data_IF_744825721658
#
_entry.id   IF_744825721658
#
_cell.length_a   1.000
_cell.length_b   1.000
_cell.length_c   1.000
_cell.angle_alpha   90.00
_cell.angle_beta   90.00
_cell.angle_gamma   90.00
#
_symmetry.space_group_name_H-M   'P 1'
#
loop_
_entity.id
_entity.type
_entity.pdbx_description
1 polymer ?
#
# COMPACT_ATOMS: atom_id res chain seq x y z
N UNK A 1 -23.73 -3.27 0.59
CA UNK A 1 -24.47 -1.98 -0.25
C UNK A 1 -25.44 -2.21 -0.53
N UNK A 2 -26.58 -1.84 0.21
CA UNK A 2 -27.90 -1.42 -0.31
C UNK A 2 -28.35 -0.72 -1.63
N UNK A 3 -27.19 -0.30 -2.37
CA UNK A 3 -27.12 1.04 -3.49
C UNK A 3 -26.06 1.36 -3.61
N UNK A 4 -25.83 2.31 -4.41
CA UNK A 4 -24.56 2.50 -4.75
C UNK A 4 -24.01 3.64 -3.99
N UNK A 5 -24.61 4.41 -3.18
CA UNK A 5 -23.93 4.92 -1.54
C UNK A 5 -23.02 4.22 -0.57
N UNK A 6 -22.36 4.64 0.63
CA UNK A 6 -22.04 4.02 1.52
C UNK A 6 -23.36 4.22 3.06
N UNK A 7 -22.94 3.23 3.75
CA UNK A 7 -24.20 3.15 5.08
C UNK A 7 -23.94 4.47 6.18
N UNK A 8 -25.18 5.02 6.91
CA UNK A 8 -24.80 6.37 7.12
C UNK A 8 -23.98 6.05 8.48
N UNK A 9 -23.54 4.72 9.08
CA UNK A 9 -22.18 4.11 9.91
C UNK A 9 -20.74 5.04 8.45
N UNK A 10 -20.60 4.41 7.75
CA UNK A 10 -19.67 4.88 7.01
C UNK A 10 -19.72 6.05 7.03
N UNK A 11 -20.50 7.01 6.22
CA UNK A 11 -20.20 8.02 5.82
C UNK A 11 -20.08 8.93 7.15
N UNK A 12 -20.44 8.28 8.64
CA UNK A 12 -20.12 9.68 10.06
C UNK A 12 -18.36 9.07 9.99
N UNK A 13 -18.27 7.75 9.76
CA UNK A 13 -16.70 7.08 10.04
C UNK A 13 -15.79 7.95 9.08
N UNK A 14 -16.28 7.68 7.59
CA UNK A 14 -15.39 8.84 6.54
C UNK A 14 -15.53 10.26 6.96
N UNK A 15 -16.54 11.03 7.90
CA UNK A 15 -16.34 12.26 8.62
C UNK A 15 -14.89 12.55 9.72
N UNK A 16 -15.50 11.47 10.25
CA UNK A 16 -14.44 11.39 11.71
C UNK A 16 -13.05 11.46 11.08
N UNK A 17 -12.80 10.26 10.03
CA UNK A 17 -11.13 9.84 9.44
C UNK A 17 -10.37 11.65 8.53
N UNK A 18 -11.90 12.07 7.53
CA UNK A 18 -11.42 13.13 7.51
C UNK A 18 -11.33 14.11 8.29
N UNK A 19 -11.80 14.32 8.95
CA UNK A 19 -11.77 15.40 10.51
C UNK A 19 -10.02 15.36 11.05
N UNK A 20 -9.94 14.34 11.31
CA UNK A 20 -8.38 13.70 11.66
C UNK A 20 -7.28 14.29 11.04
N UNK A 21 -7.32 13.85 9.73
CA UNK A 21 -6.46 13.47 8.73
C UNK A 21 -6.09 15.08 8.51
N UNK A 22 -7.06 15.87 8.11
CA UNK A 22 -7.20 17.02 7.56
C UNK A 22 -6.48 17.86 9.14
N UNK A 23 -7.06 17.57 9.91
CA UNK A 23 -6.23 18.23 11.55
C UNK A 23 -4.76 17.83 11.78
N UNK A 24 -4.85 16.90 11.53
CA UNK A 24 -3.70 15.66 12.21
C UNK A 24 -2.53 14.99 11.01
N UNK A 25 -3.15 14.76 10.04
CA UNK A 25 -2.05 14.39 8.75
C UNK A 25 -1.56 15.33 8.14
N UNK A 26 -2.59 16.38 7.40
CA UNK A 26 -2.22 17.43 6.54
C UNK A 26 -1.11 18.54 6.87
N UNK A 27 -0.82 19.07 8.42
CA UNK A 27 -0.12 19.71 8.46
C UNK A 27 1.27 19.23 8.69
N UNK A 28 2.42 19.60 8.11
CA UNK A 28 3.55 18.89 8.03
C UNK A 28 4.04 17.98 6.74
N UNK A 29 2.74 17.54 6.31
CA UNK A 29 2.87 16.58 5.15
C UNK A 29 4.20 16.46 4.38
N UNK A 30 4.40 17.70 3.85
CA UNK A 30 5.11 18.96 3.45
C UNK A 30 7.35 18.39 3.75
N UNK A 31 6.97 18.74 4.99
CA UNK A 31 8.03 18.67 5.94
C UNK A 31 8.53 17.49 6.18
N UNK A 32 7.47 16.72 6.49
CA UNK A 32 8.27 15.17 6.60
C UNK A 32 8.40 14.21 5.41
N UNK A 33 8.25 14.70 4.05
CA UNK A 33 9.20 14.31 3.20
C UNK A 33 10.04 14.95 2.52
N UNK A 34 10.41 15.94 3.12
CA UNK A 34 11.69 16.53 3.42
C UNK A 34 13.03 15.92 4.49
N UNK A 35 12.53 15.65 5.30
CA UNK A 35 13.18 15.09 6.63
C UNK A 35 13.77 13.59 6.09
N UNK A 36 15.11 13.25 5.61
CA UNK A 36 15.61 12.57 4.77
C UNK A 36 16.47 12.21 6.64
N UNK A 37 16.14 10.82 6.72
CA UNK A 37 16.81 10.07 7.80
C UNK A 37 16.70 9.88 9.20
N UNK A 38 15.66 10.66 9.48
CA UNK A 38 14.38 10.24 10.42
C UNK A 38 13.50 9.32 10.42
N UNK A 39 13.71 8.44 10.97
CA UNK A 39 13.43 6.60 10.87
C UNK A 39 11.99 6.82 11.93
N UNK A 40 12.12 7.20 13.16
CA UNK A 40 11.84 7.29 14.17
C UNK A 40 10.22 7.59 14.39
N UNK A 41 9.64 8.48 13.44
CA UNK A 41 8.66 9.39 13.32
C UNK A 41 7.40 8.46 12.52
N UNK A 42 7.88 7.31 12.10
CA UNK A 42 6.85 5.52 11.37
C UNK A 42 6.29 5.70 12.67
N UNK A 43 6.54 5.39 13.89
CA UNK A 43 6.14 4.59 15.24
C UNK A 43 5.15 5.72 15.93
N UNK A 44 5.99 7.28 15.90
CA UNK A 44 5.00 7.87 16.49
C UNK A 44 3.63 8.13 15.39
N UNK A 45 3.67 8.00 14.35
CA UNK A 45 2.37 8.33 13.68
C UNK A 45 1.49 7.28 13.47
N UNK A 46 2.00 5.64 13.76
CA UNK A 46 1.42 5.11 14.03
C UNK A 46 0.37 5.17 15.43
N UNK A 47 1.41 5.12 16.84
CA UNK A 47 0.75 5.38 17.84
C UNK A 47 -0.48 6.39 18.01
N UNK A 48 0.05 7.59 16.86
CA UNK A 48 -0.95 8.73 16.95
C UNK A 48 -2.13 8.13 16.45
N UNK A 49 -2.52 7.17 14.92
CA UNK A 49 -3.03 6.81 14.41
C UNK A 49 -4.10 5.83 15.59
N UNK A 50 -3.58 4.85 16.50
CA UNK A 50 -3.79 3.88 16.95
C UNK A 50 -4.99 4.75 18.17
N UNK A 51 -4.29 5.79 18.78
CA UNK A 51 -5.62 6.44 19.58
C UNK A 51 -6.83 6.70 18.84
N UNK A 52 -6.93 6.78 17.62
CA UNK A 52 -8.25 6.94 16.90
C UNK A 52 -8.59 5.58 16.19
N UNK A 53 -8.21 4.21 16.76
CA UNK A 53 -8.15 3.04 16.67
C UNK A 53 -8.19 2.70 14.84
N UNK A 54 -7.12 3.56 13.92
CA UNK A 54 -7.31 3.54 12.44
C UNK A 54 -6.38 2.42 12.19
N UNK A 55 -5.05 2.51 13.01
CA UNK A 55 -4.04 1.38 12.52
C UNK A 55 -4.60 -0.05 13.03
N UNK A 56 -5.40 -0.68 13.89
CA UNK A 56 -5.93 -2.02 14.18
C UNK A 56 -7.40 -1.90 13.66
N UNK A 57 -7.96 -1.03 12.85
CA UNK A 57 -9.23 -0.65 11.84
C UNK A 57 -9.40 -2.26 11.23
N UNK A 58 -8.36 -2.79 10.44
CA UNK A 58 -9.57 -4.39 10.17
C UNK A 58 -8.53 -5.36 10.78
N UNK A 59 -8.01 -5.37 11.88
CA UNK A 59 -7.56 -6.71 12.74
C UNK A 59 -8.52 -6.73 13.52
N UNK A 60 -8.84 -8.20 13.73
CA UNK A 60 -9.75 -9.06 14.48
C UNK A 60 -9.91 -8.11 15.99
N UNK A 61 -11.43 -7.93 16.92
CA UNK A 61 -11.48 -7.54 17.74
C UNK A 61 -10.66 -8.33 19.17
N UNK A 62 -10.89 -9.87 18.74
CA UNK A 62 -10.16 -10.60 19.92
C UNK A 62 -8.41 -9.82 20.34
N UNK A 63 -7.93 -9.34 19.11
CA UNK A 63 -6.61 -8.43 19.39
C UNK A 63 -6.70 -6.88 19.47
N UNK A 64 -7.72 -6.49 19.57
CA UNK A 64 -7.72 -5.29 20.23
C UNK A 64 -7.90 -4.11 19.06
N UNK A 65 -8.24 -4.86 17.76
CA UNK A 65 -8.58 -4.29 16.47
C UNK A 65 -10.17 -4.27 16.37
N UNK A 66 -11.30 -3.61 15.33
CA UNK A 66 -11.81 -2.81 14.77
C UNK A 66 -12.90 -4.24 14.03
N UNK A 67 -12.08 -5.03 13.41
CA UNK A 67 -12.79 -5.90 12.62
C UNK A 67 -13.55 -5.16 11.33
N UNK A 68 -12.85 -4.02 11.07
CA UNK A 68 -13.46 -3.99 9.89
C UNK A 68 -14.07 -4.43 8.41
N UNK A 69 -14.49 -4.43 7.81
CA UNK A 69 -14.20 -4.51 6.14
C UNK A 69 -13.98 -4.00 5.24
N UNK A 70 -13.32 -4.46 4.23
CA UNK A 70 -12.52 -3.87 3.32
C UNK A 70 -12.93 -2.58 2.72
N UNK A 71 -13.98 -2.73 2.66
CA UNK A 71 -15.11 -1.29 2.60
C UNK A 71 -14.87 -0.38 3.29
N UNK A 72 -14.78 -0.49 4.67
CA UNK A 72 -14.52 0.58 5.53
C UNK A 72 -12.96 1.03 5.96
N UNK A 73 -12.20 -0.21 5.54
CA UNK A 73 -10.74 0.29 5.50
C UNK A 73 -10.56 0.70 4.82
N UNK A 74 -11.27 0.68 2.98
CA UNK A 74 -10.53 1.45 2.17
C UNK A 74 -10.88 3.20 1.95
N UNK A 75 -12.05 3.18 2.61
CA UNK A 75 -12.89 4.78 3.29
C UNK A 75 -11.50 5.31 4.07
N UNK A 76 -11.04 4.71 4.86
CA UNK A 76 -10.12 5.26 6.15
C UNK A 76 -8.85 5.59 5.05
N UNK A 77 -8.37 4.43 4.13
CA UNK A 77 -7.21 5.16 3.15
C UNK A 77 -7.34 5.98 2.72
N UNK A 78 -8.62 5.89 1.79
CA UNK A 78 -9.05 7.25 0.54
C UNK A 78 -8.74 8.55 1.80
N UNK A 79 -9.46 8.65 2.45
CA UNK A 79 -9.66 9.97 3.14
C UNK A 79 -8.05 10.39 3.55
N UNK A 80 -7.08 9.38 3.98
CA UNK A 80 -6.08 9.54 5.11
C UNK A 80 -4.98 10.22 3.76
N UNK A 81 -5.21 9.52 2.64
CA UNK A 81 -4.46 9.43 1.31
C UNK A 81 -4.36 11.11 0.89
N UNK A 82 -5.73 11.73 0.93
CA UNK A 82 -6.20 12.67 1.05
C UNK A 82 -5.42 13.95 1.53
N UNK A 83 -5.04 13.78 2.63
CA UNK A 83 -4.46 14.21 3.92
C UNK A 83 -2.68 14.46 3.48
N UNK A 84 -2.45 13.21 3.43
CA UNK A 84 -0.81 12.24 3.49
C UNK A 84 -0.68 11.22 2.82
N UNK A 85 -0.34 10.95 1.26
CA UNK A 85 -0.18 9.92 0.83
C UNK A 85 0.18 8.46 1.46
N UNK A 86 1.87 8.79 1.73
CA UNK A 86 2.28 8.26 2.54
C UNK A 86 2.23 7.66 4.41
N UNK A 87 1.13 8.17 4.64
CA UNK A 87 0.43 8.09 5.74
C UNK A 87 -0.77 6.89 5.60
N UNK A 88 -1.60 7.20 4.31
CA UNK A 88 -2.48 6.50 4.29
C UNK A 88 -2.60 4.94 4.57
N UNK A 89 -1.21 4.13 4.12
CA UNK A 89 -1.17 2.56 3.61
C UNK A 89 -0.99 2.32 5.31
N UNK A 90 -0.93 3.04 6.53
CA UNK A 90 -0.73 2.39 7.89
C UNK A 90 -1.39 1.81 8.04
N UNK A 91 -3.07 1.52 8.51
CA UNK A 91 -3.97 1.02 8.36
C UNK A 91 -3.86 -0.70 7.29
N UNK A 92 -3.57 -0.62 6.38
CA UNK A 92 -3.66 -1.98 5.45
C UNK A 92 -2.66 -3.01 5.79
N UNK A 93 -1.91 -2.67 6.46
CA UNK A 93 -0.53 -3.99 6.72
C UNK A 93 -0.89 -4.72 8.03
N UNK A 94 -1.37 -4.50 8.96
CA UNK A 94 -2.41 -4.91 9.81
C UNK A 94 -3.29 -6.05 9.66
N UNK A 95 -4.18 -5.42 9.34
CA UNK A 95 -4.99 -5.84 8.59
C UNK A 95 -5.09 -7.04 7.86
N UNK A 96 -3.51 -6.97 6.60
CA UNK A 96 -3.21 -8.01 5.89
C UNK A 96 -2.35 -9.35 6.68
N UNK A 97 -1.50 -8.38 7.39
CA UNK A 97 -0.97 -9.59 8.05
C UNK A 97 -1.66 -10.66 8.88
N UNK A 98 -3.04 -10.16 9.70
CA UNK A 98 -3.81 -10.07 10.72
C UNK A 98 -4.52 -11.75 9.79
N UNK A 99 -4.56 -11.43 8.38
CA UNK A 99 -5.78 -11.94 7.65
C UNK A 99 -4.71 -13.34 6.68
N UNK A 100 -3.41 -12.87 6.73
CA UNK A 100 -2.20 -13.82 6.80
C UNK A 100 -2.23 -14.51 7.87
N UNK A 101 -2.01 -14.03 8.86
CA UNK A 101 -1.71 -15.09 9.73
C UNK A 101 -3.54 -15.81 10.41
N UNK A 102 -4.12 -15.74 9.80
CA UNK A 102 -5.01 -16.36 10.18
C UNK A 102 -5.72 -17.65 8.75
N UNK A 103 -5.38 -17.65 7.73
CA UNK A 103 -5.15 -18.43 6.77
C UNK A 103 -4.11 -19.46 6.81
N UNK A 104 -2.78 -18.48 7.44
CA UNK A 104 -1.76 -19.43 7.16
C UNK A 104 -1.68 -20.72 8.67
N UNK A 105 -3.00 -20.26 9.72
CA UNK A 105 -2.59 -20.70 10.72
C UNK A 105 -1.76 -20.82 12.01
N UNK A 106 -1.26 -19.68 11.90
CA UNK A 106 -0.30 -19.24 12.68
C UNK A 106 -0.82 -19.31 14.17
N UNK A 107 0.27 -20.00 15.17
CA UNK A 107 0.00 -19.97 16.58
C UNK A 107 -0.74 -19.17 17.16
N UNK A 108 -1.55 -18.88 18.11
CA UNK A 108 -2.44 -18.60 18.96
C UNK A 108 -1.30 -17.70 19.68
N UNK A 109 -0.17 -18.01 20.25
CA UNK A 109 0.74 -17.11 21.27
C UNK A 109 1.48 -15.93 20.18
N UNK A 110 1.62 -16.13 18.49
CA UNK A 110 2.26 -15.43 17.90
C UNK A 110 0.86 -14.29 17.68
N UNK A 111 0.21 -14.93 17.45
CA UNK A 111 -1.25 -13.75 17.17
C UNK A 111 -1.12 -12.77 18.42
N UNK A 112 -1.14 -13.24 19.53
CA UNK A 112 -1.48 -12.67 21.08
C UNK A 112 -0.35 -11.80 20.72
N UNK A 113 1.35 -12.12 20.52
CA UNK A 113 2.46 -11.64 20.47
C UNK A 113 2.51 -10.20 20.04
N UNK A 114 1.74 -10.30 18.56
CA UNK A 114 2.09 -9.31 17.25
C UNK A 114 0.77 -8.66 17.30
N UNK A 115 -0.47 -9.01 16.50
CA UNK A 115 -1.48 -8.01 16.72
C UNK A 115 -2.14 -7.11 17.52
N UNK A 116 -2.07 -7.37 18.94
CA UNK A 116 -2.28 -6.21 19.87
C UNK A 116 -1.31 -4.86 19.73
N UNK A 117 0.22 -5.62 19.70
CA UNK A 117 1.16 -4.64 19.34
C UNK A 117 0.70 -3.75 18.37
N UNK A 118 0.02 -4.07 17.03
CA UNK A 118 0.09 -3.61 16.13
C UNK A 118 -0.47 -2.40 15.83
N UNK A 119 -2.10 -2.92 16.80
CA UNK A 119 -3.30 -2.20 16.89
C UNK A 119 -3.05 -0.92 17.69
N UNK A 120 -2.17 -1.26 18.97
CA UNK A 120 -1.13 0.30 19.49
C UNK A 120 -0.37 0.88 18.98
N UNK A 121 -0.22 0.75 17.59
CA UNK A 121 1.22 1.29 16.68
C UNK A 121 2.41 1.21 17.31
N UNK A 122 2.55 0.44 18.07
CA UNK A 122 3.90 -0.51 18.82
C UNK A 122 4.88 -1.56 17.80
N UNK A 123 4.34 -1.93 17.27
CA UNK A 123 4.82 -3.03 16.02
C UNK A 123 4.34 -2.39 14.71
N UNK A 124 5.33 -2.02 13.96
CA UNK A 124 5.47 -2.01 12.79
C UNK A 124 5.93 -3.11 11.82
N UNK A 125 4.88 -3.14 10.76
CA UNK A 125 5.83 -4.32 10.07
C UNK A 125 5.31 -4.16 8.45
N UNK A 126 6.70 -5.12 7.77
CA UNK A 126 7.20 -4.81 6.47
C UNK A 126 6.34 -5.74 5.48
N UNK A 127 6.48 -5.91 4.36
CA UNK A 127 6.60 -7.10 3.65
C UNK A 127 7.94 -7.37 2.54
N UNK A 128 8.24 -8.20 2.84
CA UNK A 128 9.84 -8.56 1.67
C UNK A 128 10.04 -9.81 0.68
N UNK A 129 9.12 -9.36 -0.77
CA UNK A 129 9.19 -9.94 -1.58
C UNK A 129 10.47 -9.85 -2.57
N UNK A 130 10.63 -8.98 -2.99
CA UNK A 130 11.36 -8.93 -4.18
C UNK A 130 12.80 -8.68 -3.70
N UNK A 131 13.64 -9.11 -5.11
CA UNK A 131 14.93 -9.29 -4.45
C UNK A 131 16.02 -8.58 -5.81
N UNK A 132 17.40 -8.55 -5.71
CA UNK A 132 17.81 -7.71 -6.70
C UNK A 132 17.77 -8.50 -8.23
N UNK A 133 17.65 -9.62 -8.33
CA UNK A 133 17.54 -10.73 -9.24
C UNK A 133 16.19 -10.70 -9.62
N UNK A 134 15.12 -10.56 -9.05
CA UNK A 134 13.60 -10.63 -9.32
C UNK A 134 12.79 -9.93 -9.22
N UNK A 135 11.92 -9.03 -9.70
CA UNK A 135 10.24 -8.16 -9.20
C UNK A 135 9.31 -8.45 -9.30
N UNK A 136 8.95 -8.62 -11.06
CA UNK A 136 7.78 -9.14 -11.33
C UNK A 136 7.33 -10.37 -11.92
N UNK A 137 9.12 -11.61 -11.80
CA UNK A 137 9.07 -13.22 -11.26
C UNK A 137 8.83 -13.42 -10.14
N UNK A 138 8.17 -13.30 -9.23
CA UNK A 138 8.25 -13.77 -7.53
C UNK A 138 8.28 -15.09 -7.53
N UNK A 139 8.49 -15.99 -8.70
CA UNK A 139 8.65 -17.43 -8.50
C UNK A 139 9.77 -17.76 -8.70
N UNK A 140 10.74 -16.43 -9.04
CA UNK A 140 12.03 -16.85 -8.83
C UNK A 140 13.04 -16.11 -7.74
N UNK A 141 12.17 -15.95 -6.81
CA UNK A 141 13.06 -15.73 -5.72
C UNK A 141 14.12 -16.69 -4.55
N UNK A 142 15.13 -15.93 -4.33
CA UNK A 142 16.47 -16.71 -4.59
C UNK A 142 16.69 -16.92 -2.88
N UNK A 143 16.62 -16.43 -1.69
CA UNK A 143 16.58 -16.45 -0.71
C UNK A 143 15.96 -17.27 0.24
N UNK A 144 17.37 -18.09 0.88
CA UNK A 144 17.24 -19.36 1.46
C UNK A 144 16.68 -19.40 2.86
N UNK A 145 15.68 -20.43 2.80
CA UNK A 145 15.66 -21.21 3.80
C UNK A 145 15.55 -22.68 4.18
N UNK A 146 16.75 -22.86 4.86
CA UNK A 146 17.15 -24.28 5.28
C UNK A 146 16.72 -24.76 6.45
N UNK A 147 16.03 -25.50 6.81
CA UNK A 147 15.54 -26.28 8.09
C UNK A 147 16.54 -27.06 9.02
N UNK A 148 16.72 -26.50 10.30
CA UNK A 148 17.67 -27.12 11.14
C UNK A 148 17.11 -26.95 12.50
N UNK A 149 16.91 -28.71 12.46
CA UNK A 149 15.75 -29.00 13.45
C UNK A 149 14.73 -28.01 13.90
N UNK A 150 14.54 -27.14 14.90
CA UNK A 150 13.37 -26.33 15.37
C UNK A 150 13.81 -25.05 14.75
N UNK A 151 14.65 -24.62 13.67
CA UNK A 151 14.92 -23.73 13.05
C UNK A 151 14.72 -23.66 11.51
N UNK A 152 14.40 -22.54 10.89
CA UNK A 152 15.17 -22.15 9.46
C UNK A 152 16.17 -21.47 9.80
N UNK A 153 17.05 -21.63 8.98
CA UNK A 153 18.27 -20.81 8.75
C UNK A 153 18.03 -20.15 7.06
N UNK A 154 18.01 -18.37 7.78
CA UNK A 154 17.90 -17.31 6.40
C UNK A 154 19.03 -17.03 5.63
N UNK A 155 19.24 -16.90 4.61
CA UNK A 155 20.48 -16.06 3.63
C UNK A 155 19.83 -15.90 2.65
N UNK A 156 20.21 -14.35 2.16
CA UNK A 156 19.94 -13.77 1.74
C UNK A 156 19.70 -12.35 1.12
N UNK A 157 19.14 -11.42 0.12
CA UNK A 157 19.24 -10.71 0.25
C UNK A 157 17.39 -10.04 -0.27
N UNK A 158 16.63 -9.24 0.56
CA UNK A 158 15.55 -8.58 0.00
C UNK A 158 15.98 -7.07 -0.13
N UNK A 159 14.98 -6.45 -1.58
CA UNK A 159 15.29 -5.53 -1.70
C UNK A 159 13.97 -4.57 -2.02
N UNK A 160 14.20 -3.19 -1.97
CA UNK A 160 12.74 -2.74 -2.26
C UNK A 160 11.58 -2.43 -1.22
N UNK A 161 12.24 -2.54 -0.20
CA UNK A 161 11.01 -3.33 1.04
C UNK A 161 10.85 -1.90 1.56
N UNK A 162 9.80 -1.20 1.29
CA UNK A 162 8.57 -0.65 2.28
C UNK A 162 8.53 -0.59 3.85
N UNK A 163 9.47 0.51 4.05
CA UNK A 163 9.10 0.51 5.75
C UNK A 163 10.10 -0.72 6.55
N UNK A 164 11.42 -0.94 5.30
CA UNK A 164 12.41 -2.00 5.45
C UNK A 164 13.42 -1.38 6.73
N UNK A 165 13.26 0.05 6.81
CA UNK A 165 14.36 0.83 7.63
C UNK A 165 13.82 0.62 9.40
N UNK A 166 12.26 0.98 9.48
CA UNK A 166 11.33 1.30 10.48
C UNK A 166 10.82 0.33 11.00
N UNK A 167 10.64 -1.10 10.45
CA UNK A 167 9.77 -1.92 11.11
C UNK A 167 10.17 -2.95 11.92
N UNK A 168 9.94 -3.35 12.38
CA UNK A 168 9.90 -4.31 13.55
C UNK A 168 9.84 -5.70 13.48
N UNK A 169 9.34 -5.96 12.73
CA UNK A 169 8.95 -7.69 12.06
C UNK A 169 8.61 -6.95 10.26
N UNK A 170 9.10 -8.22 9.78
CA UNK A 170 8.55 -8.81 8.13
C UNK A 170 7.69 -10.10 8.23
N UNK A 171 7.03 -9.90 6.80
CA UNK A 171 6.33 -11.04 5.96
C UNK A 171 6.76 -10.94 5.41
N UNK A 172 7.64 -12.03 5.74
CA UNK A 172 9.01 -12.48 4.62
C UNK A 172 8.54 -14.02 3.28
N UNK A 173 8.95 -13.83 2.35
CA UNK A 173 8.86 -15.09 1.12
C UNK A 173 10.27 -15.53 1.10
N UNK A 174 10.63 -16.71 1.17
CA UNK A 174 11.86 -17.56 0.83
C UNK A 174 11.98 -18.75 0.30
N UNK A 175 12.77 -19.48 0.01
CA UNK A 175 12.79 -20.86 -0.96
C UNK A 175 13.53 -21.15 0.51
N UNK A 176 12.53 -22.77 -0.05
CA UNK A 176 12.20 -24.01 1.58
C UNK A 176 13.16 -25.49 0.42
N UNK A 177 12.43 -25.30 -1.52
CA UNK A 177 12.88 -26.24 -2.51
C UNK A 177 13.18 -24.75 -3.16
N UNK A 178 14.64 -24.82 -3.83
CA UNK A 178 14.99 -24.02 -4.98
C UNK A 178 14.82 -25.08 -6.16
N UNK A 179 14.16 -26.04 -6.43
CA UNK A 179 13.72 -26.71 -7.41
C UNK A 179 12.23 -27.06 -8.19
N UNK A 180 11.53 -26.20 -6.85
CA UNK A 180 10.26 -26.72 -6.85
C UNK A 180 9.47 -25.52 -7.53
N UNK A 181 9.83 -24.16 -7.71
CA UNK A 181 9.85 -22.70 -8.75
C UNK A 181 8.45 -22.26 -7.45
N UNK A 182 7.47 -21.76 -7.69
CA UNK A 182 6.33 -21.58 -7.12
C UNK A 182 6.23 -22.12 -5.61
N UNK A 183 6.54 -23.40 -6.20
CA UNK A 183 6.01 -24.30 -4.99
C UNK A 183 7.05 -24.87 -3.64
N UNK A 184 8.12 -23.79 -3.75
CA UNK A 184 9.56 -23.99 -3.00
C UNK A 184 9.78 -22.82 -2.72
N UNK A 185 8.51 -21.86 -2.51
CA UNK A 185 8.03 -20.77 -2.09
C UNK A 185 7.49 -20.85 -0.42
N UNK A 186 8.15 -20.98 0.81
CA UNK A 186 7.59 -20.61 2.21
C UNK A 186 7.48 -19.33 2.49
N UNK A 187 6.52 -19.02 3.36
CA UNK A 187 6.48 -17.42 4.26
C UNK A 187 6.58 -17.75 5.38
N UNK A 188 7.10 -16.47 5.98
CA UNK A 188 7.51 -16.43 7.29
C UNK A 188 7.20 -14.99 8.15
N UNK A 189 6.75 -14.89 9.51
CA UNK A 189 6.46 -13.68 10.36
C UNK A 189 8.35 -13.81 10.91
N UNK A 190 9.16 -12.10 10.70
CA UNK A 190 10.55 -12.48 11.14
C UNK A 190 10.70 -11.41 11.66
N UNK A 191 11.20 -11.24 12.68
CA UNK A 191 11.69 -10.21 13.58
C UNK A 191 12.91 -9.65 13.09
N UNK A 192 13.07 -8.32 12.63
CA UNK A 192 13.93 -7.69 12.16
C UNK A 192 15.27 -7.29 13.12
N UNK A 193 14.99 -7.35 14.49
CA UNK A 193 16.47 -7.28 15.55
C UNK A 193 16.88 -8.54 15.45
N UNK A 194 17.04 -9.71 14.74
CA UNK A 194 17.41 -10.76 15.25
C UNK A 194 18.94 -10.84 14.67
N UNK A 195 19.71 -11.47 15.60
CA UNK A 195 21.45 -11.34 14.96
C UNK A 195 21.43 -11.87 13.64
N UNK A 196 21.98 -11.45 12.31
CA UNK A 196 22.17 -11.83 10.97
C UNK A 196 21.19 -11.08 10.40
N UNK A 197 20.53 -9.96 10.74
CA UNK A 197 19.61 -8.63 10.00
C UNK A 197 20.80 -7.94 9.67
N UNK A 198 20.78 -6.95 8.48
CA UNK A 198 21.13 -6.02 8.62
C UNK A 198 20.48 -5.27 7.72
N UNK A 199 19.98 -3.80 7.50
CA UNK A 199 19.37 -2.55 6.64
C UNK A 199 20.19 -1.84 5.58
N UNK A 200 19.96 -1.20 5.33
CA UNK A 200 20.36 -0.26 3.82
C UNK A 200 19.13 0.93 3.19
N UNK A 201 19.51 1.61 3.41
CA UNK A 201 18.77 2.61 2.98
C UNK A 201 18.45 2.50 1.00
N UNK A 202 17.39 3.05 0.77
CA UNK A 202 17.36 3.83 -0.90
C UNK A 202 16.44 4.87 -0.49
N UNK A 203 17.66 6.10 -1.40
CA UNK A 203 17.57 7.48 -1.95
C UNK A 203 16.26 7.13 -3.14
N UNK A 204 15.41 7.85 -2.14
CA UNK A 204 14.29 7.58 -3.55
C UNK A 204 13.86 8.95 -3.95
N UNK A 205 13.41 8.90 -5.07
CA UNK A 205 12.54 10.52 -5.67
C UNK A 205 11.54 10.86 -4.88
N UNK A 206 10.72 9.65 -4.78
CA UNK A 206 9.34 9.88 -3.98
C UNK A 206 9.18 8.37 -2.79
N UNK A 207 8.08 8.97 -1.88
CA UNK A 207 8.22 7.90 -1.36
C UNK A 207 9.14 8.13 0.31
N UNK A 208 9.70 9.45 0.26
CA UNK A 208 10.29 9.53 1.34
C UNK A 208 10.53 9.24 2.34
N UNK A 209 9.28 9.26 3.11
CA UNK A 209 8.77 8.47 4.39
C UNK A 209 8.48 7.67 4.65
N UNK A 210 8.37 6.63 3.66
CA UNK A 210 8.10 5.17 3.71
C UNK A 210 9.45 4.07 3.88
N UNK A 211 10.73 5.11 3.86
CA UNK A 211 11.91 4.47 4.68
C UNK A 211 12.45 2.86 3.78
N UNK A 212 12.08 2.87 2.40
CA UNK A 212 12.67 2.09 1.54
C UNK A 212 13.84 1.45 1.54
N UNK A 213 14.16 0.00 1.57
CA UNK A 213 15.36 -0.46 2.19
C UNK A 213 16.13 -1.72 1.76
N UNK A 214 17.14 -2.38 1.29
CA UNK A 214 17.07 -3.68 1.45
C UNK A 214 17.70 -3.99 2.76
N UNK A 215 17.04 -5.01 2.78
CA UNK A 215 17.37 -6.32 4.21
C UNK A 215 18.28 -7.15 3.88
N UNK A 216 19.22 -7.53 4.53
CA UNK A 216 20.31 -8.73 4.25
C UNK A 216 20.07 -9.79 5.50
N UNK A 217 19.91 -11.22 5.45
CA UNK A 217 19.74 -11.68 6.64
C UNK A 217 21.18 -13.01 6.03
N UNK A 218 21.94 -13.17 7.11
CA UNK A 218 23.42 -13.64 6.87
C UNK A 218 22.87 -14.73 8.32
N UNK A 219 22.93 -16.02 8.29
CA UNK A 219 23.00 -17.05 8.98
C UNK A 219 22.04 -16.84 9.96
N UNK A 220 20.36 -15.90 9.65
CA UNK A 220 19.58 -15.85 10.50
C UNK A 220 18.68 -16.65 11.19
N UNK A 221 18.62 -17.20 12.02
CA UNK A 221 18.02 -18.31 12.75
C UNK A 221 16.54 -17.98 12.93
N UNK A 222 15.66 -18.24 12.53
CA UNK A 222 14.12 -18.09 12.47
C UNK A 222 13.27 -19.56 13.10
N UNK A 223 12.67 -19.47 14.51
CA UNK A 223 12.09 -20.64 14.86
C UNK A 223 11.13 -21.04 14.38
N UNK A 224 10.62 -22.35 14.06
CA UNK A 224 9.75 -23.12 12.95
C UNK A 224 8.62 -22.58 13.18
N UNK A 225 8.02 -22.27 14.75
CA UNK A 225 6.52 -21.69 14.47
C UNK A 225 6.45 -20.02 14.17
N UNK A 226 7.34 -19.56 13.15
CA UNK A 226 7.10 -18.56 13.02
C UNK A 226 7.00 -18.46 11.39
N UNK A 227 7.20 -19.81 10.69
CA UNK A 227 6.21 -19.80 9.69
C UNK A 227 4.82 -19.83 9.35
N UNK A 228 4.28 -19.43 8.32
CA UNK A 228 2.92 -19.15 7.86
C UNK A 228 2.54 -20.08 6.95
N UNK A 229 1.46 -20.96 7.48
CA UNK A 229 1.48 -21.81 6.63
C UNK A 229 2.19 -23.09 6.17
N UNK A 230 2.02 -23.99 5.57
CA UNK A 230 2.99 -25.23 5.26
C UNK A 230 3.74 -25.01 4.03
N UNK A 231 5.28 -25.35 4.33
CA UNK A 231 6.06 -25.61 2.80
C UNK A 231 5.76 -25.66 1.96
N UNK A 232 6.38 -24.69 0.92
CA UNK A 232 6.05 -24.45 -0.34
C UNK A 232 4.30 -23.83 -0.50
N UNK A 233 3.91 -23.27 0.30
CA UNK A 233 2.52 -22.52 0.30
C UNK A 233 2.34 -21.34 0.13
N UNK A 234 3.42 -20.53 0.84
CA UNK A 234 4.09 -19.19 0.31
C UNK A 234 3.57 -18.10 -0.77
N UNK A 235 3.74 -19.30 -1.76
CA UNK A 235 3.24 -18.34 -3.12
C UNK A 235 1.78 -17.67 -3.15
N UNK A 236 1.16 -19.02 -2.70
CA UNK A 236 -0.10 -18.84 -2.76
C UNK A 236 -0.61 -18.02 -1.99
N UNK A 237 -0.48 -17.85 -0.66
CA UNK A 237 -0.56 -16.66 1.04
C UNK A 237 -0.37 -15.29 0.17
N UNK A 238 0.89 -15.21 -0.67
CA UNK A 238 1.12 -14.10 -1.20
C UNK A 238 -0.07 -13.50 -2.31
N UNK A 239 -0.32 -14.38 -3.32
CA UNK A 239 -0.82 -13.59 -3.91
C UNK A 239 -2.57 -13.68 -3.92
N UNK A 240 -3.64 -14.42 -2.35
CA UNK A 240 -4.23 -13.84 -1.95
C UNK A 240 -4.24 -12.88 -1.14
N UNK A 241 -2.72 -12.29 -0.62
CA UNK A 241 -2.76 -11.35 -0.11
C UNK A 241 -2.84 -9.62 -1.01
N UNK A 242 -2.73 -10.00 -2.40
CA UNK A 242 -1.90 -8.80 -3.01
C UNK A 242 -3.48 -8.82 -3.72
N UNK A 243 -3.76 -9.25 -4.46
CA UNK A 243 -5.85 -9.32 -4.41
C UNK A 243 -5.96 -8.01 -3.90
N UNK A 244 -6.12 -8.10 -2.59
CA UNK A 244 -6.52 -6.69 -1.66
C UNK A 244 -5.68 -5.43 -1.62
N UNK A 245 -4.20 -6.02 -1.56
CA UNK A 245 -3.00 -5.03 -1.51
C UNK A 245 -3.12 -3.83 -2.48
N UNK A 246 -3.64 -4.13 -3.50
CA UNK A 246 -3.22 -3.50 -5.25
C UNK A 246 -4.55 -3.00 -4.99
N UNK A 247 -5.60 -3.06 -4.66
CA UNK A 247 -6.99 -2.12 -4.28
C UNK A 247 -6.26 -1.23 -3.23
N UNK A 248 -5.66 -1.38 -2.27
CA UNK A 248 -5.61 -0.28 -1.32
C UNK A 248 -4.45 0.59 -2.02
N UNK A 249 -3.46 0.01 -2.65
CA UNK A 249 -2.49 0.93 -3.57
C UNK A 249 -3.39 1.95 -4.55
N UNK A 250 -4.28 1.46 -5.30
CA UNK A 250 -5.02 1.77 -6.34
C UNK A 250 -5.62 3.32 -5.66
N UNK A 251 -6.98 2.96 -4.51
CA UNK A 251 -7.64 4.23 -3.87
C UNK A 251 -6.70 4.80 -2.81
N UNK A 252 -5.47 4.67 -2.45
CA UNK A 252 -4.64 5.43 -1.95
C UNK A 252 -3.92 6.24 -2.32
N UNK A 253 -3.68 6.61 -4.02
CA UNK A 253 -3.23 7.15 -5.06
C UNK A 253 -4.07 8.15 -5.73
N UNK A 254 -5.24 7.71 -5.70
CA UNK A 254 -6.64 8.34 -6.22
C UNK A 254 -6.92 8.79 -5.23
N UNK A 255 -6.72 9.53 -4.18
CA UNK A 255 -7.13 9.88 -2.82
C UNK A 255 -6.25 11.24 -3.12
N UNK A 256 -5.05 11.28 -3.48
CA UNK A 256 -3.63 12.10 -3.54
C UNK A 256 -4.52 13.20 -4.79
N UNK A 257 -5.06 12.34 -6.01
CA UNK A 257 -5.36 12.83 -7.21
C UNK A 257 -6.81 13.91 -6.87
N UNK A 258 -7.57 13.15 -6.19
CA UNK A 258 -8.76 13.82 -5.88
C UNK A 258 -8.56 15.47 -4.94
N UNK A 259 -7.42 15.04 -4.15
CA UNK A 259 -6.97 16.44 -3.71
C UNK A 259 -6.47 17.80 -4.32
N UNK A 260 -5.60 16.65 -5.69
CA UNK A 260 -4.61 17.92 -6.76
C UNK A 260 -5.62 18.01 -7.42
N UNK A 261 -6.96 17.66 -7.87
CA UNK A 261 -7.88 18.34 -8.80
C UNK A 261 -8.52 19.82 -8.18
N UNK A 262 -9.20 19.07 -6.70
CA UNK A 262 -9.62 20.16 -5.48
C UNK A 262 -8.89 21.66 -5.36
N UNK A 263 -7.81 20.94 -4.90
CA UNK A 263 -6.98 22.49 -5.03
C UNK A 263 -6.51 23.39 -6.22
N UNK A 264 -6.23 22.38 -7.76
CA UNK A 264 -6.22 23.25 -9.18
C UNK A 264 -8.14 23.84 -9.31
N UNK A 265 -8.78 23.35 -8.94
CA UNK A 265 -10.38 24.17 -9.17
C UNK A 265 -10.22 25.10 -8.61
N UNK A 266 -9.88 25.29 -7.23
CA UNK A 266 -9.78 26.26 -6.36
C UNK A 266 -8.69 27.52 -6.72
N UNK A 267 -7.54 27.01 -7.21
CA UNK A 267 -6.45 28.07 -7.55
C UNK A 267 -7.15 28.62 -9.35
N UNK A 268 -7.49 27.65 -10.39
CA UNK A 268 -8.66 28.01 -11.45
C UNK A 268 -9.49 29.39 -10.99
N UNK A 269 -10.48 29.27 -10.24
CA UNK A 269 -11.24 30.11 -9.52
C UNK A 269 -10.42 31.98 -9.12
N UNK A 270 -9.54 31.44 -8.59
CA UNK A 270 -9.13 33.14 -7.87
C UNK A 270 -7.66 33.12 -8.56
N UNK A 271 -6.87 32.70 -9.60
CA UNK A 271 -6.21 33.02 -10.69
C UNK A 271 -6.85 33.57 -11.78
N UNK A 272 -6.32 35.04 -12.47
CA UNK A 272 -6.79 35.96 -12.78
C UNK A 272 -5.75 35.53 -14.46
N UNK A 273 -6.25 35.76 -15.18
CA UNK A 273 -5.59 35.52 -16.86
C UNK A 273 -6.52 36.62 -17.92
N UNK A 274 -5.81 37.65 -18.43
CA UNK A 274 -6.80 37.87 -19.81
C UNK A 274 -7.70 38.63 -18.87
N UNK A 275 -7.92 39.33 -18.30
CA UNK A 275 -8.70 40.04 -16.88
C UNK A 275 -10.18 39.21 -16.62
N UNK A 276 -9.74 37.62 -16.71
CA UNK A 276 -10.84 37.26 -16.16
C UNK A 276 -10.18 35.71 -15.46
N UNK A 277 -11.02 34.79 -14.81
CA UNK A 277 -10.50 33.47 -13.72
C UNK A 277 -10.23 33.02 -14.57
N UNK A 278 -8.74 32.07 -14.53
CA UNK A 278 -8.22 30.88 -15.20
C UNK A 278 -9.26 29.70 -15.91
N UNK A 279 -10.24 29.85 -14.68
CA UNK A 279 -11.60 28.30 -14.76
C UNK A 279 -11.97 29.06 -16.00
N UNK A 280 -12.04 29.99 -16.78
CA UNK A 280 -13.29 30.23 -17.55
C UNK A 280 -12.80 29.85 -19.06
N UNK A 281 -11.28 29.61 -18.82
CA UNK A 281 -10.53 28.76 -20.47
C UNK A 281 -11.05 27.31 -20.84
N UNK A 282 -10.97 26.85 -21.60
CA UNK A 282 -11.73 25.32 -22.00
C UNK A 282 -10.70 24.88 -21.52
N UNK A 283 -9.61 25.18 -22.17
CA UNK A 283 -8.12 24.63 -22.02
C UNK A 283 -7.76 24.43 -20.56
N UNK A 284 -8.46 24.81 -19.52
CA UNK A 284 -8.65 24.64 -17.78
C UNK A 284 -9.44 23.97 -17.76
N UNK A 285 -10.99 24.14 -17.80
CA UNK A 285 -11.94 23.52 -17.22
C UNK A 285 -12.25 21.82 -17.97
N UNK A 286 -12.11 21.89 -19.25
CA UNK A 286 -11.99 20.52 -19.57
C UNK A 286 -10.98 19.50 -18.93
N UNK A 287 -9.83 19.84 -18.84
CA UNK A 287 -8.74 18.89 -17.99
C UNK A 287 -9.28 18.96 -16.74
N UNK A 288 -9.95 19.74 -16.02
CA UNK A 288 -10.68 19.27 -14.63
C UNK A 288 -11.52 18.53 -14.30
N UNK A 289 -12.74 18.90 -15.91
CA UNK A 289 -13.72 17.55 -16.07
C UNK A 289 -13.40 16.03 -16.51
N UNK A 290 -12.43 15.99 -16.98
CA UNK A 290 -11.90 15.26 -17.68
C UNK A 290 -11.20 14.27 -15.85
N UNK A 291 -10.46 14.92 -15.63
CA UNK A 291 -9.96 14.02 -14.35
C UNK A 291 -10.96 13.97 -13.20
N UNK A 292 -11.67 14.78 -13.28
CA UNK A 292 -12.82 14.42 -12.49
C UNK A 292 -13.52 13.31 -12.12
N UNK A 293 -13.96 13.22 -13.62
CA UNK A 293 -14.58 11.62 -13.91
C UNK A 293 -13.59 10.25 -14.52
N UNK A 294 -12.99 10.96 -14.80
CA UNK A 294 -11.80 9.19 -14.71
C UNK A 294 -11.48 8.84 -13.34
N UNK A 295 -11.45 9.98 -12.06
CA UNK A 295 -10.81 9.91 -10.89
C UNK A 295 -12.35 8.89 -10.56
N UNK A 296 -13.34 9.27 -10.65
CA UNK A 296 -14.72 8.54 -9.76
C UNK A 296 -14.86 7.37 -10.69
N UNK A 297 -14.51 7.28 -11.62
CA UNK A 297 -14.68 5.94 -12.45
C UNK A 297 -13.71 4.59 -11.96
N UNK A 298 -12.48 5.54 -11.56
CA UNK A 298 -11.67 4.26 -10.98
C UNK A 298 -11.83 4.31 -9.35
N UNK A 299 -12.52 5.23 -8.58
CA UNK A 299 -12.80 5.07 -7.27
C UNK A 299 -13.67 4.14 -7.30
N UNK A 300 -14.73 3.69 -8.30
CA UNK A 300 -15.84 3.46 -8.15
C UNK A 300 -15.41 1.81 -8.17
N UNK A 301 -14.29 1.73 -9.55
CA UNK A 301 -13.97 0.04 -9.77
C UNK A 301 -13.18 -0.37 -8.43
N UNK A 302 -12.68 0.40 -7.49
CA UNK A 302 -11.59 0.01 -6.42
C UNK A 302 -12.92 -0.70 -5.41
N UNK A 303 -13.90 0.64 -5.04
CA UNK A 303 -14.70 0.51 -4.16
C UNK A 303 -15.76 -1.18 -4.15
N UNK A 304 -16.38 -1.01 -5.67
CA UNK A 304 -16.40 -2.55 -6.22
C UNK A 304 -15.64 -3.50 -6.08
N UNK A 305 -14.73 -3.42 -6.32
CA UNK A 305 -13.52 -4.79 -5.76
C UNK A 305 -13.19 -5.26 -4.14
N UNK A 306 -13.29 -3.82 -3.39
CA UNK A 306 -13.08 -4.36 -1.78
C UNK A 306 -15.24 -4.72 -1.55
N UNK A 307 -15.78 -4.48 -2.12
CA UNK A 307 -17.07 -5.03 -1.64
C UNK A 307 -17.18 -6.65 -2.39
N UNK A 308 -16.34 -6.77 -3.75
CA UNK A 308 -16.28 -8.27 -3.78
C UNK A 308 -15.42 -9.04 -2.88
N UNK A 309 -14.19 -8.49 -2.64
CA UNK A 309 -13.75 -9.33 -1.55
C UNK A 309 -14.37 -9.35 -0.13
N UNK A 310 -15.18 -8.53 0.38
CA UNK A 310 -16.05 -8.72 1.52
C UNK A 310 -16.79 -10.01 1.31
N UNK A 311 -17.47 -9.67 0.28
CA UNK A 311 -18.11 -10.54 0.17
C UNK A 311 -17.69 -12.69 -0.51
N UNK A 312 -16.36 -12.17 0.01
CA UNK A 312 -15.84 -13.85 -0.15
C UNK A 312 -15.70 -13.88 -1.93
N UNK A 313 -15.87 -13.50 -2.35
CA UNK A 313 -16.00 -13.39 -4.25
C UNK A 313 -14.86 -13.31 -4.97
N UNK A 314 -14.45 -13.99 -5.65
CA UNK A 314 -13.11 -13.67 -6.97
C UNK A 314 -12.89 -12.22 -7.13
N UNK A 315 -11.89 -12.04 -7.10
CA UNK A 315 -11.99 -10.39 -7.44
C UNK A 315 -10.25 -10.39 -8.34
N UNK A 316 -9.71 -11.16 -8.41
CA UNK A 316 -8.41 -10.90 -8.87
C UNK A 316 -8.17 -10.07 -10.27
N UNK A 317 -9.43 -10.10 -11.40
CA UNK A 317 -9.20 -9.54 -12.54
C UNK A 317 -9.55 -8.06 -12.51
N UNK A 318 -10.78 -7.64 -11.35
CA UNK A 318 -10.93 -6.40 -11.24
C UNK A 318 -9.68 -5.92 -9.86
N UNK A 319 -9.14 -5.97 -8.91
CA UNK A 319 -8.03 -5.64 -8.65
C UNK A 319 -6.65 -5.48 -9.40
N UNK A 320 -6.24 -6.29 -10.50
CA UNK A 320 -5.44 -6.09 -11.70
C UNK A 320 -6.10 -5.00 -12.57
N UNK A 321 -7.42 -5.12 -12.60
CA UNK A 321 -7.62 -3.84 -13.53
C UNK A 321 -7.66 -2.27 -12.74
N UNK A 322 -7.64 -2.37 -11.19
CA UNK A 322 -7.45 -1.30 -10.43
C UNK A 322 -5.96 -0.74 -10.06
N UNK A 323 -5.44 -1.43 -10.15
CA UNK A 323 -3.59 -1.37 -10.07
C UNK A 323 -2.99 -0.80 -10.91
N UNK A 324 -3.50 -1.23 -12.68
CA UNK A 324 -2.75 -0.63 -13.42
C UNK A 324 -3.81 0.58 -14.26
N UNK A 325 -4.61 0.60 -13.86
CA UNK A 325 -5.66 1.82 -14.46
C UNK A 325 -5.52 3.10 -13.22
N UNK A 326 -6.03 3.15 -12.00
CA UNK A 326 -5.63 4.15 -10.81
C UNK A 326 -4.47 5.03 -10.61
N UNK A 327 -3.17 4.80 -10.80
CA UNK A 327 -1.89 5.16 -10.88
C UNK A 327 -1.54 6.64 -11.94
N UNK A 328 -2.25 5.70 -12.67
CA UNK A 328 -1.88 6.65 -14.45
C UNK A 328 -2.56 7.62 -14.35
N UNK A 329 -3.88 6.95 -13.95
CA UNK A 329 -5.00 8.09 -14.36
C UNK A 329 -4.72 9.26 -13.20
N UNK A 330 -4.40 8.80 -11.83
CA UNK A 330 -4.08 9.61 -10.74
C UNK A 330 -2.66 10.56 -11.02
N UNK A 331 -1.50 9.93 -11.92
CA UNK A 331 -0.23 10.44 -12.28
C UNK A 331 -0.62 12.07 -13.00
N UNK A 332 -1.67 11.39 -14.45
CA UNK A 332 -1.72 12.39 -15.30
C UNK A 332 -3.14 13.52 -14.36
N UNK A 333 -3.53 13.58 -13.45
CA UNK A 333 -4.68 14.20 -13.05
C UNK A 333 -3.48 15.57 -12.14
N UNK A 334 -2.95 14.37 -11.14
CA UNK A 334 -1.48 15.63 -10.26
C UNK A 334 -0.47 16.27 -11.43
N UNK A 335 -0.25 15.76 -12.72
CA UNK A 335 0.63 16.68 -13.47
C UNK A 335 -0.19 17.73 -13.97
N UNK A 336 -1.54 17.57 -14.46
CA UNK A 336 -2.21 18.55 -15.19
C UNK A 336 -2.44 19.50 -13.96
N UNK A 337 -2.88 19.33 -12.65
CA UNK A 337 -3.32 20.12 -11.52
C UNK A 337 -2.05 21.14 -11.51
N UNK A 338 -0.83 20.04 -11.48
CA UNK A 338 0.68 21.02 -11.32
C UNK A 338 0.50 22.38 -12.42
N UNK A 339 0.59 21.74 -13.80
CA UNK A 339 0.60 22.41 -15.09
C UNK A 339 -1.11 23.97 -14.83
N UNK A 340 -1.90 23.87 -14.23
CA UNK A 340 -2.59 24.68 -14.05
C UNK A 340 -2.55 25.75 -12.92
N UNK A 341 -1.69 25.44 -11.80
CA UNK A 341 -1.07 26.29 -11.14
C UNK A 341 -0.02 26.88 -11.50
N UNK A 342 0.55 26.28 -12.55
CA UNK A 342 1.96 26.96 -13.17
C UNK A 342 3.26 26.58 -12.72
N UNK A 343 4.32 27.97 -12.45
CA UNK A 343 5.48 27.68 -11.64
C UNK A 343 5.53 27.79 -10.51
N UNK A 344 4.34 28.06 -10.15
CA UNK A 344 4.27 28.44 -8.48
C UNK A 344 4.41 26.77 -7.94
N UNK A 345 3.67 25.78 -8.55
CA UNK A 345 3.46 24.60 -7.91
C UNK A 345 4.95 23.66 -8.77
N UNK A 346 5.86 23.70 -9.52
CA UNK A 346 7.07 23.85 -9.36
C UNK A 346 8.13 23.37 -8.27
N UNK A 347 7.72 24.11 -7.66
CA UNK A 347 8.59 24.36 -6.25
C UNK A 347 8.32 23.57 -5.38
N UNK A 348 8.85 22.94 -4.19
CA UNK A 348 9.53 22.43 -3.55
C UNK A 348 9.06 22.90 -2.60
N UNK A 349 8.39 24.01 -2.48
CA UNK A 349 7.35 24.34 -1.29
C UNK A 349 5.91 24.19 -1.38
N UNK A 350 5.33 23.81 -2.84
CA UNK A 350 4.09 23.12 -3.14
C UNK A 350 4.19 21.49 -3.33
N UNK A 351 3.12 20.83 -2.80
CA UNK A 351 2.51 19.91 -2.39
C UNK A 351 2.53 18.97 -3.72
N UNK A 352 1.96 19.46 -4.77
CA UNK A 352 1.93 18.72 -5.76
C UNK A 352 3.43 18.31 -6.59
N UNK A 353 4.72 18.63 -6.44
CA UNK A 353 5.80 18.07 -7.20
C UNK A 353 6.02 16.71 -6.38
N UNK A 354 5.23 16.81 -4.86
CA UNK A 354 5.74 15.46 -4.00
C UNK A 354 4.84 14.30 -4.84
N UNK A 355 3.20 14.84 -4.90
CA UNK A 355 2.32 14.08 -5.14
C UNK A 355 2.62 13.53 -6.20
N UNK A 356 3.15 14.30 -7.21
CA UNK A 356 3.19 13.04 -8.36
C UNK A 356 4.91 12.49 -8.34
N UNK A 357 5.54 12.97 -7.83
CA UNK A 357 6.90 11.86 -7.51
C UNK A 357 6.25 10.59 -6.69
N UNK A 358 5.58 10.66 -5.86
CA UNK A 358 4.68 9.54 -5.15
C UNK A 358 3.74 8.85 -5.88
N UNK A 359 2.86 9.41 -7.24
CA UNK A 359 2.46 8.69 -8.11
C UNK A 359 2.77 7.82 -8.82
N UNK A 360 4.16 8.37 -9.19
CA UNK A 360 5.04 7.59 -10.10
C UNK A 360 5.47 6.12 -9.67
N UNK A 361 5.93 6.31 -7.94
CA UNK A 361 6.09 4.79 -7.56
C UNK A 361 5.05 3.83 -7.17
N UNK A 362 3.65 4.62 -7.27
CA UNK A 362 2.16 3.69 -7.25
C UNK A 362 2.04 2.95 -8.53
N UNK A 363 2.64 3.24 -9.54
CA UNK A 363 2.82 2.53 -10.95
C UNK A 363 3.73 1.25 -11.28
N UNK A 364 4.75 1.59 -10.15
CA UNK A 364 6.17 0.80 -10.45
C UNK A 364 5.60 -1.02 -9.07
N UNK A 365 5.44 -0.39 -8.03
CA UNK A 365 4.90 -0.96 -6.94
C UNK A 365 4.12 -2.47 -6.88
N UNK A 366 3.79 -3.71 -6.46
CA UNK A 366 3.23 -4.33 -6.33
C UNK A 366 2.80 -5.01 -8.06
N UNK A 367 3.61 -5.01 -8.78
CA UNK A 367 3.26 -5.69 -10.06
C UNK A 367 3.01 -3.89 -11.09
N UNK A 368 3.97 -3.64 -12.31
CA UNK A 368 3.58 -3.02 -13.27
C UNK A 368 2.12 -2.84 -14.02
N UNK A 369 2.08 -2.23 -14.34
CA UNK A 369 0.88 -2.02 -15.34
C UNK A 369 0.91 -3.42 -16.30
N UNK A 370 1.74 -3.63 -16.75
CA UNK A 370 1.92 -4.79 -18.01
C UNK A 370 1.80 -6.04 -17.26
N UNK A 371 2.56 -6.24 -16.07
CA UNK A 371 2.04 -7.59 -15.09
C UNK A 371 0.29 -7.76 -15.07
N UNK A 372 -0.31 -6.60 -14.60
CA UNK A 372 -1.48 -6.47 -14.05
C UNK A 372 -2.25 -6.65 -15.57
N UNK A 373 -1.82 -6.34 -16.77
CA UNK A 373 -2.75 -6.21 -17.99
C UNK A 373 -2.50 -7.83 -18.24
N UNK A 374 -1.25 -8.55 -18.00
CA UNK A 374 -1.44 -9.99 -18.25
C UNK A 374 -2.30 -10.65 -17.39
N UNK A 375 -2.27 -10.41 -16.25
CA UNK A 375 -3.78 -10.89 -15.25
C UNK A 375 -5.10 -10.90 -15.98
N UNK A 376 -5.04 -9.37 -16.56
CA UNK A 376 -6.61 -9.35 -16.80
C UNK A 376 -7.06 -9.96 -18.18
N UNK A 377 -6.14 -9.77 -19.39
CA UNK A 377 -6.17 -10.51 -20.22
C UNK A 377 -6.25 -12.26 -20.36
N UNK A 378 -5.53 -13.04 -19.18
CA UNK A 378 -5.55 -14.30 -18.65
C UNK A 378 -7.25 -14.21 -18.14
N UNK A 379 -7.37 -13.92 -17.36
CA UNK A 379 -8.87 -14.00 -16.79
C UNK A 379 -10.00 -13.61 -17.75
N UNK A 380 -9.92 -12.87 -19.03
CA UNK A 380 -10.74 -12.75 -19.66
C UNK A 380 -10.54 -13.93 -21.13
N UNK A 381 -9.48 -14.16 -21.66
CA UNK A 381 -9.18 -14.82 -22.53
C UNK A 381 -8.76 -16.63 -22.10
N UNK A 382 -8.45 -16.50 -21.32
CA UNK A 382 -7.58 -17.97 -21.03
C UNK A 382 -6.28 -18.13 -21.17
N UNK A 383 -6.16 -19.46 -21.11
CA UNK A 383 -4.64 -19.99 -21.53
C UNK A 383 -4.04 -19.67 -22.24
N UNK A 384 -4.75 -19.22 -23.54
CA UNK A 384 -4.25 -18.63 -24.79
C UNK A 384 -3.68 -17.35 -24.49
N UNK A 385 -3.37 -16.69 -24.15
CA UNK A 385 -2.97 -15.11 -23.89
C UNK A 385 -1.63 -15.00 -23.21
N UNK A 386 -1.57 -16.87 -22.59
CA UNK A 386 0.02 -16.93 -22.13
C UNK A 386 1.21 -16.34 -22.34
N UNK A 387 1.61 -15.71 -22.08
CA UNK A 387 3.53 -15.08 -23.11
C UNK A 387 4.01 -15.96 -23.61
N UNK A 388 4.18 -17.32 -22.40
CA UNK A 388 5.21 -18.09 -22.12
C UNK A 388 4.66 -19.22 -20.99
#
# INVERSE_FOLDING_TARGET
MSGFGFSEEQEMFRKMVRDFSGKELAPGSKDRAKQEGQYDTAHEWSKKMAKVDLVGLGVPPEYGGQGADWVTLAIAVEEMSKADINLGAFPVLPALIAKAMERGEMSQELRQRYLPAMCKGECLACLSITEPNCGSDVAAIRLKAVREGDYYILNGEKTSVSGGMTSDITYLFAKTDPKAGARGVTSFIVPLDLPGVSKSRFLDMGFKNVTRASVFFDDVRVPIDHRLGDEGKGFYLLMGTFDVLRVFLAISVLGAAETSINEAITYAKQRTAFGHPIARFEGVSFKIAEHATRIEAAKLLCYRTFWLADQGLVHTKEAAMCKWFSPIVAREAIHDALLIHGHVAYSEEHPLEQRLRDAIGYELADGTAEIMKIIVARELIGKESRPY
#
